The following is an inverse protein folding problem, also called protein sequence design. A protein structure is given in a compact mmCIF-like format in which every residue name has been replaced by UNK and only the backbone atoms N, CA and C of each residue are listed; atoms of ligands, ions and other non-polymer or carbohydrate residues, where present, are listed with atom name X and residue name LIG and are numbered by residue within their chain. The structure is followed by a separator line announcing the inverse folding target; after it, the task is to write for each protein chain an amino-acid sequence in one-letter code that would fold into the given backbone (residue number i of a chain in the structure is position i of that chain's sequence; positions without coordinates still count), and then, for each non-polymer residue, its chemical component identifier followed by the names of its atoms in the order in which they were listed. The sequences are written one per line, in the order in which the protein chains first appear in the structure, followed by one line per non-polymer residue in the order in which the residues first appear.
data_IF_548880624500
#
_entry.id   IF_548880624500
#
_cell.length_a   1.000
_cell.length_b   1.000
_cell.length_c   1.000
_cell.angle_alpha   90.00
_cell.angle_beta   90.00
_cell.angle_gamma   90.00
#
_symmetry.space_group_name_H-M   'P 1'
#
loop_
_entity.id
_entity.type
_entity.pdbx_description
1 polymer ?
#
# COMPACT_ATOMS: atom_id res chain seq x y z
N UNK A 1 17.74 -0.39 5.91
CA UNK A 1 16.62 -0.91 6.05
C UNK A 1 15.36 -0.90 4.58
N UNK A 2 14.31 -1.95 4.75
CA UNK A 2 14.19 -2.21 3.34
C UNK A 2 12.80 -2.09 3.48
N UNK A 3 12.07 -1.04 2.49
CA UNK A 3 10.67 -0.55 2.60
C UNK A 3 10.03 -1.55 0.99
N UNK A 4 9.11 -2.02 1.46
CA UNK A 4 8.56 -2.42 -0.12
C UNK A 4 6.86 -2.09 0.02
N UNK A 5 6.45 -2.49 -1.42
CA UNK A 5 5.05 -2.19 -1.35
C UNK A 5 4.59 -3.61 -2.12
N UNK A 6 3.59 -3.99 -1.90
CA UNK A 6 3.10 -5.08 -2.86
C UNK A 6 1.65 -5.19 -2.62
N UNK A 7 0.85 -5.53 -3.44
CA UNK A 7 -0.54 -5.53 -3.52
C UNK A 7 -0.73 -7.38 -3.50
N UNK A 8 -1.79 -7.66 -3.68
CA UNK A 8 -2.14 -8.87 -4.34
C UNK A 8 -1.72 -9.63 -5.02
N UNK A 9 -1.55 -8.68 -5.81
CA UNK A 9 -0.98 -9.66 -7.82
C UNK A 9 0.60 -9.63 -7.52
N UNK A 10 0.87 -8.96 -6.48
CA UNK A 10 2.63 -8.84 -6.85
C UNK A 10 3.28 -7.47 -6.19
N UNK A 11 4.62 -7.56 -6.00
CA UNK A 11 5.71 -6.79 -5.56
C UNK A 11 5.04 -5.55 -6.47
N UNK A 12 4.90 -4.35 -5.86
CA UNK A 12 4.54 -3.01 -6.61
C UNK A 12 6.33 -2.20 -6.94
N UNK A 13 6.73 -2.13 -5.79
CA UNK A 13 7.80 -1.34 -5.91
C UNK A 13 8.93 -1.78 -4.45
N UNK A 14 9.88 -1.97 -4.49
CA UNK A 14 10.68 -1.37 -2.98
C UNK A 14 11.80 -0.72 -3.13
N UNK A 15 12.45 -0.40 -1.82
CA UNK A 15 13.47 0.66 -1.89
C UNK A 15 14.63 0.29 -0.47
N UNK A 16 15.68 -0.03 -0.40
CA UNK A 16 16.57 -0.08 -0.05
C UNK A 16 17.52 0.90 0.89
N UNK A 17 17.02 1.24 2.00
CA UNK A 17 18.22 2.81 2.67
C UNK A 17 19.13 2.54 2.71
N UNK A 18 19.67 3.19 3.20
CA UNK A 18 21.11 3.49 3.75
C UNK A 18 21.60 3.00 4.88
N UNK A 19 22.62 1.95 5.16
CA UNK A 19 22.76 1.27 7.07
C UNK A 19 22.22 2.52 8.02
N UNK A 20 21.86 2.57 8.80
CA UNK A 20 21.29 3.49 9.59
C UNK A 20 20.56 4.86 9.49
N UNK A 21 19.94 4.55 8.06
CA UNK A 21 18.77 5.61 7.75
C UNK A 21 17.65 5.34 8.06
N UNK A 22 16.49 6.03 8.72
CA UNK A 22 15.13 5.91 9.02
C UNK A 22 14.51 6.52 8.30
N UNK A 23 12.86 6.19 8.28
CA UNK A 23 11.80 6.69 7.03
C UNK A 23 11.66 8.14 7.99
N UNK A 24 11.85 9.42 7.88
CA UNK A 24 10.45 10.21 8.39
C UNK A 24 9.59 10.83 7.28
N UNK A 25 8.90 11.58 7.39
CA UNK A 25 8.04 11.77 6.77
C UNK A 25 8.23 12.34 5.30
N UNK A 26 8.79 12.76 5.04
CA UNK A 26 9.40 13.17 3.74
C UNK A 26 9.48 12.81 3.08
N UNK A 27 10.84 11.81 3.31
CA UNK A 27 10.98 10.73 2.47
C UNK A 27 9.72 9.25 2.26
N UNK A 28 8.84 9.29 3.76
CA UNK A 28 8.03 8.22 3.06
C UNK A 28 7.34 9.14 2.11
N UNK A 29 6.73 10.12 2.10
CA UNK A 29 5.83 10.87 1.09
C UNK A 29 6.88 10.88 -0.24
N UNK A 30 8.02 10.93 -0.96
CA UNK A 30 8.89 10.71 -1.57
C UNK A 30 8.96 9.37 -1.73
N UNK A 31 8.59 8.43 -0.81
CA UNK A 31 8.06 7.16 -1.38
C UNK A 31 6.95 6.76 -2.31
N UNK A 32 5.74 7.34 -1.76
CA UNK A 32 4.60 7.29 -2.09
C UNK A 32 4.67 8.00 -3.55
N UNK A 33 5.71 8.78 -4.05
CA UNK A 33 5.01 9.62 -5.23
C UNK A 33 5.95 8.71 -6.32
N UNK A 34 6.77 7.72 -5.96
CA UNK A 34 7.74 6.85 -7.23
C UNK A 34 6.77 5.06 -6.74
N UNK A 35 6.43 5.53 -6.21
CA UNK A 35 5.22 4.27 -5.85
C UNK A 35 4.01 4.26 -6.86
N UNK A 36 3.36 5.84 -6.74
CA UNK A 36 2.68 5.95 -7.68
C UNK A 36 2.89 5.99 -9.18
N UNK A 37 4.23 6.25 -9.41
CA UNK A 37 4.36 5.81 -10.47
C UNK A 37 4.91 5.01 -11.44
N UNK A 38 5.33 3.70 -10.16
CA UNK A 38 5.41 2.36 -10.62
C UNK A 38 3.86 1.71 -10.88
N UNK A 39 3.07 2.05 -9.85
CA UNK A 39 1.42 1.78 -10.08
C UNK A 39 1.34 1.99 -11.57
N UNK A 40 1.02 3.43 -11.76
CA UNK A 40 1.46 3.56 -13.48
C UNK A 40 1.86 2.95 -14.65
N UNK A 41 3.57 3.13 -14.29
CA UNK A 41 3.92 1.59 -14.93
C UNK A 41 3.40 0.77 -15.16
N UNK A 42 3.34 -0.28 -14.38
CA UNK A 42 2.53 -1.68 -14.25
C UNK A 42 0.96 -1.41 -14.87
N UNK A 43 0.10 0.09 -15.07
CA UNK A 43 -1.23 -0.45 -15.79
C UNK A 43 -2.22 -0.37 -14.76
N UNK A 44 -1.22 -0.14 -13.24
CA UNK A 44 -2.48 -0.94 -11.75
C UNK A 44 -2.71 1.11 -11.62
N UNK A 45 -3.92 1.04 -11.54
CA UNK A 45 -5.00 2.67 -11.02
C UNK A 45 -4.74 1.74 -9.43
N UNK A 46 -4.07 2.98 -9.02
CA UNK A 46 -4.64 3.04 -7.43
C UNK A 46 -6.43 2.73 -7.38
N UNK A 47 -6.69 2.07 -6.61
CA UNK A 47 -8.41 1.82 -6.49
C UNK A 47 -8.63 3.15 -6.10
N UNK A 48 -9.41 4.24 -6.77
CA UNK A 48 -9.80 5.75 -6.43
C UNK A 48 -10.69 5.41 -5.33
N UNK A 49 -11.52 4.50 -4.96
CA UNK A 49 -12.37 4.39 -3.66
C UNK A 49 -11.34 3.53 -3.04
N UNK A 50 -10.45 3.07 -2.43
CA UNK A 50 -9.94 2.38 -2.05
C UNK A 50 -9.83 2.30 -0.52
N UNK A 51 -9.34 3.79 -0.44
CA UNK A 51 -9.11 4.62 0.77
C UNK A 51 -10.60 4.74 1.52
N UNK A 52 -11.13 5.45 0.32
CA UNK A 52 -12.81 5.96 0.58
C UNK A 52 -13.85 4.36 1.44
N UNK A 53 -13.28 3.86 0.52
CA UNK A 53 -14.22 2.64 0.72
C UNK A 53 -14.13 1.25 2.21
N UNK A 54 -12.65 2.11 2.42
CA UNK A 54 -12.09 1.25 3.53
C UNK A 54 -12.65 1.24 4.69
N UNK A 55 -13.07 2.23 5.15
CA UNK A 55 -13.95 2.35 6.08
C UNK A 55 -15.46 1.82 6.28
N UNK A 56 -16.10 1.37 4.72
CA UNK A 56 -17.13 0.45 4.76
C UNK A 56 -16.37 -1.09 4.75
N UNK A 57 -15.65 -0.92 4.01
CA UNK A 57 -14.95 -2.69 4.01
C UNK A 57 -14.45 -3.25 5.70
N UNK A 58 -14.10 -2.11 6.60
CA UNK A 58 -13.90 -2.52 7.85
C UNK A 58 -15.04 -2.44 8.73
N UNK A 59 -16.38 -1.45 8.16
CA UNK A 59 -17.57 -1.92 8.82
C UNK A 59 -17.83 -3.04 9.18
N UNK A 60 -17.87 -3.90 7.73
CA UNK A 60 -18.61 -5.00 7.32
C UNK A 60 -17.76 -6.21 7.93
N UNK A 61 -16.01 -6.18 7.72
CA UNK A 61 -15.28 -6.68 8.75
C UNK A 61 -15.89 -7.13 9.93
N UNK A 62 -16.02 -6.23 10.98
CA UNK A 62 -16.52 -6.18 12.00
C UNK A 62 -17.73 -6.85 11.77
N UNK A 63 -18.64 -6.43 11.28
CA UNK A 63 -20.39 -7.09 11.20
C UNK A 63 -19.98 -8.79 10.93
N UNK A 64 -19.23 -9.25 9.94
CA UNK A 64 -18.80 -10.51 9.45
C UNK A 64 -18.30 -11.15 10.27
N UNK A 65 -17.60 -10.91 11.35
CA UNK A 65 -16.99 -11.73 12.73
C UNK A 65 -15.48 -11.87 11.56
N UNK A 66 -14.89 -10.94 10.81
CA UNK A 66 -14.09 -11.27 10.05
C UNK A 66 -13.94 -12.64 8.96
N UNK A 67 -14.82 -13.17 8.28
CA UNK A 67 -15.07 -14.23 7.76
C UNK A 67 -14.39 -13.79 6.22
N UNK A 68 -14.70 -12.68 5.46
CA UNK A 68 -14.01 -11.42 4.55
C UNK A 68 -12.29 -11.93 4.60
N UNK A 69 -11.63 -11.95 5.59
CA UNK A 69 -10.07 -12.50 5.51
C UNK A 69 -9.74 -14.03 5.38
N UNK A 70 -10.76 -14.76 5.01
CA UNK A 70 -10.55 -16.18 5.39
C UNK A 70 -10.54 -17.29 3.87
N UNK A 71 -10.67 -15.93 3.00
CA UNK A 71 -10.40 -16.37 1.16
C UNK A 71 -9.51 -16.09 0.64
#
# INVERSE_FOLDING_TARGET
MLCCWRNFKGLVHYEVLKPGQTVDADLYSKQLMRVNESLKKLGLKPERNGIRDLRRRWEEVIDTNGEYLSN
#
